data_IF_886220769796
#
_entry.id   IF_886220769796
#
_cell.length_a   1.000
_cell.length_b   1.000
_cell.length_c   1.000
_cell.angle_alpha   90.00
_cell.angle_beta   90.00
_cell.angle_gamma   90.00
#
_symmetry.space_group_name_H-M   'P 1'
#
loop_
_entity.id
_entity.type
_entity.pdbx_description
1 polymer ?
#
# COMPACT_ATOMS: atom_id res chain seq x y z
N UNK A 1 -4.87 11.96 -15.83
CA UNK A 1 -5.33 12.87 -14.18
C UNK A 1 -4.53 14.03 -13.36
N UNK A 2 -5.05 15.04 -12.97
CA UNK A 2 -4.49 15.76 -12.57
C UNK A 2 -4.40 15.61 -10.67
N UNK A 3 -3.32 16.03 -9.98
CA UNK A 3 -3.22 16.12 -8.97
C UNK A 3 -5.14 16.50 -7.88
N UNK A 4 -5.39 17.50 -8.03
CA UNK A 4 -7.07 17.40 -7.74
C UNK A 4 -7.87 16.30 -8.39
N UNK A 5 -7.50 16.15 -8.88
CA UNK A 5 -8.52 14.68 -9.52
C UNK A 5 -8.69 13.77 -8.71
N UNK A 6 -7.07 13.18 -8.55
CA UNK A 6 -6.86 11.98 -8.05
C UNK A 6 -7.11 12.17 -6.37
N UNK A 7 -7.03 13.44 -6.06
CA UNK A 7 -7.46 13.88 -4.41
C UNK A 7 -8.79 13.02 -4.43
N UNK A 8 -9.86 13.90 -5.19
CA UNK A 8 -10.82 13.70 -5.25
C UNK A 8 -11.74 12.36 -5.70
N UNK A 9 -10.64 11.74 -5.94
CA UNK A 9 -11.15 10.27 -6.01
C UNK A 9 -11.04 9.41 -4.65
N UNK A 10 -9.62 9.80 -4.28
CA UNK A 10 -9.48 9.76 -2.79
C UNK A 10 -10.28 9.81 -2.00
N UNK A 11 -10.71 10.94 -1.98
CA UNK A 11 -11.55 11.81 -0.80
C UNK A 11 -13.31 10.96 -0.77
N UNK A 12 -13.52 10.03 -2.41
CA UNK A 12 -14.66 9.84 -2.43
C UNK A 12 -14.35 7.78 -1.99
N UNK A 13 -13.59 7.69 -1.65
CA UNK A 13 -13.37 6.21 -0.81
C UNK A 13 -13.92 6.18 0.05
N UNK A 14 -14.47 5.20 0.40
CA UNK A 14 -14.89 4.57 2.27
C UNK A 14 -14.36 3.65 2.25
N UNK A 15 -15.45 2.93 3.34
CA UNK A 15 -15.47 1.57 3.69
C UNK A 15 -16.18 0.86 2.83
N UNK A 16 -16.89 1.01 1.94
CA UNK A 16 -18.00 0.36 1.47
C UNK A 16 -17.51 0.27 -0.18
N UNK A 17 -16.10 1.16 -0.32
CA UNK A 17 -15.51 1.19 -1.66
C UNK A 17 -15.67 -0.55 -1.86
N UNK A 18 -15.63 -0.82 -3.29
CA UNK A 18 -15.42 -2.07 -4.03
C UNK A 18 -13.47 -2.11 -4.37
N UNK A 19 -13.38 -3.25 -4.27
CA UNK A 19 -11.89 -3.77 -4.83
C UNK A 19 -11.89 -3.09 -5.96
N UNK A 20 -12.74 -3.38 -7.18
CA UNK A 20 -12.04 -3.00 -8.33
C UNK A 20 -12.34 -0.76 -8.30
N UNK A 21 -12.77 -0.33 -7.06
CA UNK A 21 -12.57 1.69 -6.86
C UNK A 21 -11.13 1.66 -6.30
N UNK A 22 -10.89 0.36 -5.58
CA UNK A 22 -9.86 0.49 -4.57
C UNK A 22 -7.99 0.28 -5.83
N UNK A 23 -8.18 -0.61 -6.72
CA UNK A 23 -7.25 -0.53 -7.53
C UNK A 23 -7.30 0.28 -8.67
N UNK A 24 -8.39 0.72 -8.92
CA UNK A 24 -9.00 1.89 -10.14
C UNK A 24 -7.85 3.35 -9.60
N UNK A 25 -7.87 3.71 -8.17
CA UNK A 25 -7.47 4.72 -7.41
C UNK A 25 -5.82 4.63 -7.33
N UNK A 26 -5.87 3.26 -7.17
CA UNK A 26 -3.96 3.11 -7.23
C UNK A 26 -2.91 3.05 -8.37
N UNK A 27 -4.10 2.72 -9.09
CA UNK A 27 -3.50 2.62 -10.56
C UNK A 27 -3.13 4.37 -11.18
N UNK A 28 -4.10 5.15 -11.30
CA UNK A 28 -4.47 6.32 -11.24
C UNK A 28 -3.62 7.46 -10.46
N UNK A 29 -3.00 6.52 -9.23
CA UNK A 29 -1.97 7.34 -8.52
C UNK A 29 -1.21 7.20 -9.29
N UNK A 30 -0.66 5.89 -9.29
CA UNK A 30 0.27 5.47 -9.85
C UNK A 30 0.81 6.29 -10.94
N UNK A 31 0.09 6.03 -12.41
CA UNK A 31 -0.06 6.76 -13.69
C UNK A 31 0.38 8.13 -13.25
N UNK A 32 -0.49 8.54 -12.16
CA UNK A 32 -0.32 10.30 -12.18
C UNK A 32 0.79 10.76 -11.17
N UNK A 33 1.28 9.98 -10.72
CA UNK A 33 3.04 10.28 -10.23
C UNK A 33 3.81 10.01 -10.84
N UNK A 34 4.09 9.45 -12.50
CA UNK A 34 4.78 9.00 -13.20
C UNK A 34 5.83 8.00 -12.88
N UNK A 35 5.34 7.25 -11.77
CA UNK A 35 6.47 5.84 -11.29
C UNK A 35 6.74 4.95 -12.50
N UNK A 36 7.08 4.62 -13.04
CA UNK A 36 7.97 4.16 -14.29
C UNK A 36 9.01 2.77 -13.54
N UNK A 37 8.37 2.12 -12.61
CA UNK A 37 9.01 0.97 -12.05
C UNK A 37 8.80 -0.38 -12.87
N UNK A 38 10.15 -0.75 -12.90
CA UNK A 38 9.98 -2.26 -13.94
C UNK A 38 9.14 -3.56 -12.64
N UNK A 39 8.90 -4.70 -12.91
CA UNK A 39 8.31 -5.54 -12.41
C UNK A 39 9.44 -6.27 -11.11
N UNK A 40 10.38 -6.08 -11.87
CA UNK A 40 11.41 -6.17 -10.69
C UNK A 40 11.80 -5.50 -9.61
N UNK A 41 11.69 -4.11 -10.21
CA UNK A 41 11.94 -3.10 -9.26
C UNK A 41 10.74 -3.05 -7.96
N UNK A 42 9.30 -3.13 -8.62
CA UNK A 42 8.68 -2.99 -7.78
C UNK A 42 8.50 -4.41 -6.37
N UNK A 43 8.71 -5.66 -7.17
CA UNK A 43 9.16 -6.02 -6.40
C UNK A 43 10.38 -6.10 -4.81
N UNK A 44 11.19 -5.60 -5.86
CA UNK A 44 12.49 -4.75 -4.42
C UNK A 44 11.64 -4.09 -3.50
N UNK A 45 10.43 -2.75 -4.24
CA UNK A 45 10.41 -2.15 -3.15
C UNK A 45 9.40 -2.85 -2.13
N UNK A 46 8.23 -3.74 -2.79
CA UNK A 46 7.49 -4.55 -1.97
C UNK A 46 8.26 -5.07 -1.02
N UNK A 47 9.72 -5.91 -1.23
CA UNK A 47 10.41 -6.29 -0.05
C UNK A 47 10.66 -5.52 0.94
N UNK A 48 11.09 -4.27 0.29
CA UNK A 48 11.46 -3.04 1.40
C UNK A 48 10.22 -3.16 2.28
N UNK A 49 9.23 -2.21 2.01
CA UNK A 49 7.85 -2.67 2.62
C UNK A 49 7.39 -3.29 3.56
N UNK A 50 7.93 -4.76 3.73
CA UNK A 50 7.81 -5.95 4.14
C UNK A 50 8.92 -5.68 5.36
N UNK A 51 9.54 -5.17 4.85
CA UNK A 51 10.18 -5.07 6.30
C UNK A 51 10.51 -4.28 6.92
N UNK A 52 9.75 -3.11 6.70
CA UNK A 52 9.39 -2.02 7.26
C UNK A 52 8.31 -2.47 8.25
N UNK A 53 7.42 -3.04 7.34
CA UNK A 53 6.42 -3.69 8.41
C UNK A 53 6.71 -4.26 9.71
N UNK A 54 7.54 -5.66 9.40
CA UNK A 54 8.14 -6.55 9.93
C UNK A 54 8.65 -5.82 11.72
N UNK A 55 9.44 -4.28 10.73
CA UNK A 55 10.00 -3.48 12.17
C UNK A 55 8.95 -3.33 12.78
N UNK A 56 7.54 -2.46 12.65
CA UNK A 56 6.57 -2.26 12.92
C UNK A 56 5.87 -3.01 13.67
N UNK A 57 5.85 -4.63 13.49
CA UNK A 57 4.99 -4.93 13.94
C UNK A 57 5.98 -5.87 15.28
N UNK A 58 7.44 -5.78 15.42
CA UNK A 58 8.47 -5.89 16.40
C UNK A 58 8.47 -4.76 17.66
N UNK A 59 7.99 -3.89 17.30
CA UNK A 59 8.03 -2.79 18.22
C UNK A 59 6.48 -2.98 19.16
N UNK A 60 5.46 -3.58 18.14
CA UNK A 60 4.14 -3.63 18.78
C UNK A 60 4.41 -4.60 19.63
N UNK A 61 5.04 -5.93 19.65
CA UNK A 61 5.54 -7.03 20.40
C UNK A 61 5.90 -7.19 21.43
N UNK A 62 5.12 -7.28 22.64
CA UNK A 62 5.51 -7.27 23.95
C UNK A 62 6.63 -8.51 24.24
N UNK A 63 6.96 -9.44 23.66
CA UNK A 63 7.78 -10.86 23.39
C UNK A 63 8.65 -10.56 23.05
N UNK A 64 9.16 -9.12 22.34
CA UNK A 64 10.07 -8.68 21.69
C UNK A 64 11.49 -8.20 22.33
N UNK A 65 11.39 -8.04 23.95
CA UNK A 65 11.96 -7.34 24.73
C UNK A 65 11.89 -5.21 24.28
N UNK A 66 10.69 -5.00 23.70
CA UNK A 66 10.65 -3.47 23.42
C UNK A 66 9.80 -3.14 24.52
N UNK A 67 10.61 -1.48 24.67
CA UNK A 67 10.11 -0.78 25.59
C UNK A 67 8.52 -0.63 25.41
N UNK A 68 7.93 -1.22 26.28
CA UNK A 68 6.34 -0.95 26.77
C UNK A 68 5.88 0.25 27.20
N UNK A 69 6.81 1.08 27.21
CA UNK A 69 6.53 2.38 27.57
C UNK A 69 6.04 2.96 25.79
N UNK A 70 6.40 2.86 25.24
CA UNK A 70 6.29 3.13 23.72
C UNK A 70 4.63 2.95 23.78
N UNK A 71 4.24 4.02 23.44
CA UNK A 71 2.72 4.25 22.84
C UNK A 71 2.92 3.70 21.35
N UNK A 72 1.26 3.16 21.18
CA UNK A 72 1.34 2.47 19.95
C UNK A 72 0.87 3.34 18.99
N UNK A 73 1.94 3.66 18.11
CA UNK A 73 1.73 4.88 17.03
C UNK A 73 1.21 4.22 15.23
N UNK A 74 0.85 5.23 14.81
CA UNK A 74 0.00 4.74 13.40
C UNK A 74 0.59 4.06 12.64
N UNK A 75 2.16 3.81 12.35
CA UNK A 75 3.33 3.37 11.50
C UNK A 75 2.74 1.90 10.91
N UNK A 76 2.18 1.28 12.13
CA UNK A 76 1.84 -0.08 11.64
C UNK A 76 0.93 0.11 10.60
N UNK A 77 -0.69 0.99 11.02
CA UNK A 77 -1.37 0.94 9.75
C UNK A 77 -0.65 1.42 8.85
N UNK A 78 0.23 2.29 8.61
CA UNK A 78 0.85 2.96 7.61
C UNK A 78 1.09 2.06 6.65
N UNK A 79 2.14 1.43 7.39
CA UNK A 79 3.16 -0.15 6.68
C UNK A 79 2.13 -1.03 6.13
N UNK A 80 1.16 -1.13 7.00
CA UNK A 80 0.18 -2.15 5.90
C UNK A 80 -0.47 -1.76 4.97
N UNK A 81 -0.72 -0.65 5.11
CA UNK A 81 -1.27 -0.28 3.89
C UNK A 81 -0.03 -0.14 2.43
N UNK A 82 0.81 0.61 3.03
CA UNK A 82 2.25 0.23 1.97
C UNK A 82 2.67 -0.82 1.32
N UNK A 83 2.68 -1.43 2.09
CA UNK A 83 2.56 -3.22 1.46
C UNK A 83 1.29 -3.64 0.37
N UNK A 84 0.41 -2.99 1.06
CA UNK A 84 -1.03 -3.81 -0.02
C UNK A 84 -1.11 -2.76 -1.16
N UNK A 85 -0.81 -1.37 -1.30
CA UNK A 85 -0.04 -0.55 -2.72
C UNK A 85 0.60 -1.14 -3.30
N UNK A 86 2.22 -1.25 -2.67
CA UNK A 86 3.08 -2.36 -3.50
C UNK A 86 2.53 -3.61 -4.49
N UNK A 87 1.56 -4.25 -3.48
CA UNK A 87 1.18 -4.84 -4.38
C UNK A 87 0.15 -5.11 -5.31
N UNK A 88 -0.62 -4.18 -5.18
CA UNK A 88 -1.86 -3.04 -6.31
C UNK A 88 -0.94 -2.76 -7.27
N UNK A 89 0.34 -2.23 -7.19
CA UNK A 89 1.01 -1.66 -8.18
C UNK A 89 1.84 -2.92 -9.35
N UNK A 90 1.95 -4.01 -8.25
CA UNK A 90 2.32 -4.62 -9.33
C UNK A 90 1.49 -5.71 -10.15
N UNK A 91 0.09 -5.62 -10.18
CA UNK A 91 -1.24 -5.78 -10.87
C UNK A 91 -1.63 -4.92 -11.57
N UNK A 92 -1.01 -3.41 -11.16
CA UNK A 92 -1.32 -2.89 -12.49
C UNK A 92 -0.25 -2.98 -13.44
N UNK A 93 1.12 -3.07 -13.03
CA UNK A 93 1.87 -3.53 -14.27
C UNK A 93 2.14 -4.66 -15.56
N UNK A 94 1.13 -5.58 -14.96
CA UNK A 94 1.07 -6.97 -15.45
C UNK A 94 -0.14 -6.85 -15.91
N UNK A 95 -0.86 -5.56 -16.05
CA UNK A 95 -2.37 -5.61 -16.24
C UNK A 95 -3.70 -6.28 -16.06
N UNK A 96 -3.27 -7.02 -13.96
CA UNK A 96 -4.14 -8.12 -13.76
C UNK A 96 -5.38 -7.52 -12.72
N UNK A 97 -6.22 -8.14 -12.85
CA UNK A 97 -7.82 -7.59 -11.77
C UNK A 97 -7.31 -8.85 -10.89
N UNK A 98 -6.92 -8.40 -9.57
CA UNK A 98 -7.07 -8.93 -8.37
C UNK A 98 -8.08 -10.11 -7.89
N UNK A 99 -9.27 -9.66 -8.37
CA UNK A 99 -10.75 -10.41 -8.42
C UNK A 99 -10.54 -11.49 -9.15
N UNK A 100 -10.22 -11.11 -9.98
CA UNK A 100 -10.19 -12.39 -11.27
C UNK A 100 -8.99 -13.56 -10.23
N UNK A 101 -7.81 -12.93 -9.97
CA UNK A 101 -6.81 -14.11 -10.07
C UNK A 101 -7.27 -14.30 -8.07
N UNK A 102 -8.27 -14.61 -7.74
CA UNK A 102 -9.08 -15.33 -6.45
C UNK A 102 -9.10 -16.67 -7.19
#
# INVERSE_FOLDING_TARGET
MSNEELKKELNALSKKSSVEELQKYIKDMIETRGFKNSLLERMVLLTEEIGELAKEVRKTDNNLAIDINKEYNSNLENEITDVFICLMGMCELIDMDIVEGL
#
